data_IF_128360978689
#
_entry.id   IF_128360978689
#
_cell.length_a   1.000
_cell.length_b   1.000
_cell.length_c   1.000
_cell.angle_alpha   90.00
_cell.angle_beta   90.00
_cell.angle_gamma   90.00
#
_symmetry.space_group_name_H-M   'P 1'
#
loop_
_entity.id
_entity.type
_entity.pdbx_description
1 polymer ?
#
# COMPACT_ATOMS: atom_id res chain seq x y z
N UNK A 1 -20.27 -55.93 19.15
CA UNK A 1 -20.54 -55.33 18.23
C UNK A 1 -21.00 -54.16 17.86
N UNK A 2 -21.56 -53.55 19.12
CA UNK A 2 -22.18 -52.40 19.04
C UNK A 2 -21.21 -51.34 19.15
N UNK A 3 -19.64 -51.44 20.39
CA UNK A 3 -19.05 -50.33 20.49
C UNK A 3 -18.44 -49.83 19.17
N UNK A 4 -18.08 -51.10 18.27
CA UNK A 4 -17.01 -51.11 16.69
C UNK A 4 -17.71 -49.75 16.22
N UNK A 5 -19.27 -50.41 16.09
CA UNK A 5 -19.96 -49.42 15.23
C UNK A 5 -20.30 -47.84 15.29
N UNK A 6 -20.14 -47.64 16.97
CA UNK A 6 -20.03 -46.33 17.33
C UNK A 6 -19.05 -45.21 16.74
N UNK A 7 -17.89 -46.01 16.32
CA UNK A 7 -16.67 -45.43 16.50
C UNK A 7 -16.51 -45.39 15.01
N UNK A 8 -16.74 -44.70 14.27
CA UNK A 8 -16.72 -44.37 12.70
C UNK A 8 -17.08 -43.06 12.50
N UNK A 9 -16.07 -42.25 12.05
CA UNK A 9 -16.33 -40.97 11.80
C UNK A 9 -16.00 -40.46 10.84
N UNK A 10 -16.32 -39.40 9.86
CA UNK A 10 -16.54 -38.66 8.81
C UNK A 10 -15.71 -37.91 9.15
N UNK A 11 -14.73 -37.57 7.83
CA UNK A 11 -13.59 -36.19 7.38
C UNK A 11 -14.22 -35.96 6.46
N UNK A 12 -14.56 -34.44 5.91
CA UNK A 12 -14.61 -33.91 4.76
C UNK A 12 -12.98 -33.63 4.16
N UNK A 13 -13.55 -33.23 3.05
CA UNK A 13 -12.26 -32.86 2.04
C UNK A 13 -11.31 -31.77 2.37
N UNK A 14 -12.13 -30.55 2.73
CA UNK A 14 -11.34 -29.54 3.21
C UNK A 14 -10.99 -29.39 4.58
N UNK A 15 -11.81 -30.64 5.72
CA UNK A 15 -11.10 -30.52 6.92
C UNK A 15 -10.05 -31.72 7.21
N UNK A 16 -9.61 -31.47 8.66
CA UNK A 16 -8.86 -32.59 9.48
C UNK A 16 -9.15 -32.82 10.55
N UNK A 17 -9.26 -34.08 10.86
CA UNK A 17 -9.59 -34.36 12.28
C UNK A 17 -8.65 -34.60 13.04
N UNK A 18 -8.35 -33.86 14.49
CA UNK A 18 -7.73 -34.21 15.48
C UNK A 18 -7.56 -35.06 16.53
N UNK A 19 -7.59 -36.21 16.47
CA UNK A 19 -7.60 -37.35 17.59
C UNK A 19 -6.94 -36.90 18.76
N UNK A 20 -7.58 -36.93 20.01
CA UNK A 20 -7.14 -37.16 21.25
C UNK A 20 -7.57 -38.32 22.43
N UNK A 21 -6.52 -39.03 22.84
CA UNK A 21 -6.45 -39.90 23.18
C UNK A 21 -6.08 -39.68 24.78
N UNK A 22 -6.84 -39.86 26.27
CA UNK A 22 -7.29 -39.86 27.22
C UNK A 22 -6.40 -38.21 27.49
N UNK A 23 -6.62 -36.90 26.27
CA UNK A 23 -6.85 -35.70 26.46
C UNK A 23 -5.44 -35.57 26.10
N UNK A 24 -4.44 -36.32 25.55
CA UNK A 24 -3.31 -36.23 24.45
C UNK A 24 -3.69 -36.14 23.40
N UNK A 25 -2.44 -35.64 22.46
CA UNK A 25 -2.54 -35.79 21.00
C UNK A 25 -2.26 -36.76 20.68
N UNK A 26 -3.00 -37.63 19.83
CA UNK A 26 -2.97 -38.77 19.71
C UNK A 26 -2.47 -38.73 18.07
N UNK A 27 -3.46 -38.15 16.94
CA UNK A 27 -3.17 -38.25 15.56
C UNK A 27 -3.54 -36.77 14.96
N UNK A 28 -3.35 -35.97 13.77
CA UNK A 28 -4.48 -35.53 12.93
C UNK A 28 -4.40 -36.68 11.74
N UNK A 29 -5.52 -36.79 11.89
CA UNK A 29 -6.37 -37.53 10.49
C UNK A 29 -6.94 -36.43 9.25
N UNK A 30 -6.22 -37.20 8.24
CA UNK A 30 -6.60 -36.49 6.51
C UNK A 30 -8.50 -36.73 6.69
N UNK A 31 -8.48 -35.90 5.53
CA UNK A 31 -10.44 -36.47 4.83
C UNK A 31 -10.62 -38.47 4.81
N UNK A 32 -11.45 -38.74 5.06
CA UNK A 32 -12.35 -39.64 4.50
C UNK A 32 -12.92 -40.01 5.83
N UNK A 33 -13.22 -41.83 5.77
CA UNK A 33 -13.92 -42.50 6.46
C UNK A 33 -12.71 -43.04 7.81
N UNK A 34 -13.02 -42.36 9.16
CA UNK A 34 -12.13 -42.91 9.83
C UNK A 34 -12.82 -43.41 11.42
N UNK A 35 -12.05 -43.93 11.97
CA UNK A 35 -12.20 -44.60 13.41
C UNK A 35 -11.60 -44.05 14.41
N UNK A 36 -12.32 -44.07 15.44
CA UNK A 36 -11.90 -43.78 17.11
C UNK A 36 -12.29 -44.94 17.99
N UNK A 37 -11.76 -45.09 18.94
CA UNK A 37 -12.19 -45.56 20.49
C UNK A 37 -13.58 -45.24 21.08
N UNK A 38 -14.27 -45.27 20.97
CA UNK A 38 -15.70 -44.34 22.11
C UNK A 38 -14.98 -44.50 22.92
N UNK A 39 -14.77 -43.43 23.68
CA UNK A 39 -15.44 -43.37 25.48
C UNK A 39 -13.19 -43.00 26.03
N UNK A 40 -12.63 -42.89 24.67
CA UNK A 40 -11.11 -42.87 25.12
C UNK A 40 -10.93 -41.75 24.31
N UNK A 41 -11.25 -41.71 23.00
CA UNK A 41 -10.69 -40.77 21.93
C UNK A 41 -11.73 -39.83 21.69
N UNK A 42 -11.31 -38.18 21.67
CA UNK A 42 -12.71 -37.15 21.35
C UNK A 42 -11.69 -36.72 20.11
N UNK A 43 -12.43 -36.68 18.88
CA UNK A 43 -12.11 -35.98 17.68
C UNK A 43 -12.69 -34.20 17.49
N UNK A 44 -11.60 -33.81 17.61
CA UNK A 44 -12.70 -32.22 17.15
C UNK A 44 -12.53 -32.10 14.74
N UNK A 45 -13.07 -31.86 14.29
CA UNK A 45 -13.25 -31.44 13.22
C UNK A 45 -12.55 -30.39 12.53
N UNK A 46 -11.56 -30.12 11.84
CA UNK A 46 -11.58 -28.57 11.82
C UNK A 46 -11.38 -28.32 10.02
N UNK A 47 -12.02 -26.94 9.82
CA UNK A 47 -11.97 -27.06 8.22
C UNK A 47 -10.43 -26.20 7.98
N UNK A 48 -9.82 -26.74 7.26
CA UNK A 48 -8.52 -26.16 6.34
C UNK A 48 -8.59 -25.34 5.44
N UNK A 49 -9.08 -25.63 4.64
CA UNK A 49 -9.41 -24.71 3.48
C UNK A 49 -10.35 -23.35 3.59
N UNK A 50 -11.05 -23.35 4.74
CA UNK A 50 -12.01 -22.39 4.59
C UNK A 50 -11.11 -20.56 5.23
N UNK A 51 -11.13 -19.69 4.34
CA UNK A 51 -10.87 -18.56 4.50
C UNK A 51 -11.53 -17.95 5.24
N UNK A 52 -11.13 -17.29 6.42
CA UNK A 52 -12.11 -16.94 7.72
C UNK A 52 -11.65 -15.23 7.51
N UNK A 53 -12.01 -14.32 7.78
CA UNK A 53 -11.64 -13.19 7.82
C UNK A 53 -11.86 -12.08 9.05
N UNK A 54 -11.13 -11.18 9.84
CA UNK A 54 -10.62 -10.16 11.05
C UNK A 54 -11.08 -9.24 10.73
N UNK A 55 -11.27 -7.80 11.07
CA UNK A 55 -11.50 -6.38 10.89
C UNK A 55 -10.89 -6.02 12.03
N UNK A 56 -9.47 -5.18 11.97
CA UNK A 56 -9.01 -4.18 12.63
C UNK A 56 -9.46 -2.70 12.21
N UNK A 57 -10.09 -2.10 13.32
CA UNK A 57 -10.01 -0.64 13.02
C UNK A 57 -10.27 0.45 14.25
N UNK A 58 -10.18 1.48 13.66
CA UNK A 58 -9.42 2.42 15.24
C UNK A 58 -8.89 3.52 14.61
N UNK A 59 -8.67 4.24 15.38
CA UNK A 59 -8.14 6.30 15.40
C UNK A 59 -7.01 6.28 15.89
N UNK A 60 -5.89 6.45 14.98
CA UNK A 60 -4.20 6.28 15.13
C UNK A 60 -3.84 7.49 14.61
N UNK A 61 -2.86 8.08 15.06
CA UNK A 61 -1.30 8.83 15.01
C UNK A 61 -0.57 8.47 13.90
N UNK A 62 -0.46 9.31 13.09
CA UNK A 62 0.66 8.86 12.03
C UNK A 62 1.88 9.02 12.73
N UNK A 63 3.08 9.62 11.32
CA UNK A 63 4.37 9.85 12.16
C UNK A 63 4.15 11.53 12.44
N UNK A 64 3.55 12.43 11.34
CA UNK A 64 3.53 13.86 11.59
C UNK A 64 2.36 14.35 12.48
N UNK A 65 2.11 13.38 13.11
CA UNK A 65 0.86 13.82 14.31
C UNK A 65 -0.39 13.66 13.74
N UNK A 66 -0.64 13.56 12.66
CA UNK A 66 -1.78 13.60 12.43
C UNK A 66 -3.18 12.25 12.84
N UNK A 67 -4.29 12.85 13.06
CA UNK A 67 -5.04 11.83 13.85
C UNK A 67 -5.99 10.92 12.40
N UNK A 68 -5.82 9.64 12.03
CA UNK A 68 -6.41 8.92 10.80
C UNK A 68 -7.66 7.67 11.39
N UNK A 69 -8.62 7.50 10.94
CA UNK A 69 -9.24 6.20 10.85
C UNK A 69 -9.29 5.30 10.05
N UNK A 70 -8.67 4.23 10.75
CA UNK A 70 -8.13 3.15 9.54
C UNK A 70 -8.86 2.15 10.05
N UNK A 71 -8.61 1.46 8.83
CA UNK A 71 -9.34 -0.15 8.75
C UNK A 71 -8.71 -1.34 8.25
N UNK A 72 -8.38 -2.62 8.38
CA UNK A 72 -7.50 -3.24 8.20
C UNK A 72 -8.34 -4.99 8.17
N UNK A 73 -8.41 -5.54 6.75
CA UNK A 73 -9.18 -6.87 6.67
C UNK A 73 -8.26 -7.63 6.42
N UNK A 74 -7.92 -8.74 7.05
CA UNK A 74 -7.17 -10.10 7.63
C UNK A 74 -7.97 -11.40 7.57
N UNK A 75 -7.30 -11.46 6.03
CA UNK A 75 -8.05 -12.72 5.22
C UNK A 75 -7.18 -14.36 6.11
N UNK A 76 -7.45 -15.65 7.12
CA UNK A 76 -6.47 -16.33 7.33
C UNK A 76 -7.49 -17.55 7.32
N UNK A 77 -6.39 -18.86 7.22
CA UNK A 77 -7.03 -20.09 7.19
C UNK A 77 -6.33 -20.43 8.27
N UNK A 78 -6.96 -22.03 9.12
CA UNK A 78 -6.37 -22.98 10.05
C UNK A 78 -5.51 -23.80 9.45
N UNK A 79 -4.06 -23.38 8.95
CA UNK A 79 -3.19 -24.43 8.62
C UNK A 79 -2.85 -25.59 9.46
N UNK A 80 -2.72 -25.65 10.60
CA UNK A 80 -2.17 -26.20 11.72
C UNK A 80 -3.69 -26.57 12.34
N UNK A 81 -4.35 -27.63 12.81
CA UNK A 81 -5.48 -27.28 13.34
C UNK A 81 -5.16 -27.84 15.01
N UNK A 82 -4.31 -28.66 15.21
CA UNK A 82 -3.74 -29.04 16.62
C UNK A 82 -3.27 -28.13 17.19
N UNK A 83 -2.46 -27.18 16.65
CA UNK A 83 -1.58 -25.80 16.86
C UNK A 83 -2.95 -24.76 16.70
N UNK A 84 -3.82 -25.05 16.54
CA UNK A 84 -5.13 -23.63 16.50
C UNK A 84 -5.60 -24.04 18.07
N UNK A 85 -6.43 -25.65 18.25
CA UNK A 85 -7.05 -25.91 18.96
C UNK A 85 -6.51 -26.27 20.66
N UNK A 86 -5.27 -26.07 20.40
CA UNK A 86 -4.26 -26.57 21.73
C UNK A 86 -3.49 -26.06 21.67
N UNK A 87 -3.27 -24.26 21.25
CA UNK A 87 -2.71 -23.06 21.55
C UNK A 87 -2.72 -22.28 23.01
N UNK A 88 -1.99 -21.66 23.59
CA UNK A 88 -2.12 -21.81 25.22
C UNK A 88 -2.85 -20.21 25.03
N UNK A 89 -2.71 -19.37 24.43
CA UNK A 89 -3.29 -18.12 23.61
C UNK A 89 -4.78 -18.76 22.89
N UNK A 90 -6.05 -17.62 22.86
CA UNK A 90 -6.83 -17.37 22.03
C UNK A 90 -6.05 -17.20 20.61
N UNK A 91 -6.37 -18.10 19.69
CA UNK A 91 -5.81 -17.44 18.15
C UNK A 91 -6.17 -16.65 17.02
N UNK A 92 -7.77 -16.65 17.12
CA UNK A 92 -8.27 -15.64 16.32
C UNK A 92 -8.28 -14.23 17.45
N UNK A 93 -8.06 -13.94 18.97
CA UNK A 93 -7.96 -12.98 19.47
C UNK A 93 -5.89 -12.36 18.82
N UNK A 94 -5.76 -13.14 19.36
CA UNK A 94 -4.04 -12.82 19.41
C UNK A 94 -3.82 -12.50 18.05
N UNK A 95 -4.46 -13.24 16.77
CA UNK A 95 -4.75 -12.29 15.38
C UNK A 95 -5.16 -10.77 15.61
N UNK A 96 -5.96 -10.78 16.14
CA UNK A 96 -6.29 -9.82 16.29
C UNK A 96 -5.61 -8.46 16.84
N UNK A 97 -5.02 -8.82 17.62
CA UNK A 97 -4.38 -7.63 18.96
C UNK A 97 -3.01 -7.68 18.18
N UNK A 98 -2.31 -8.71 17.32
CA UNK A 98 -1.78 -8.59 16.68
C UNK A 98 -1.32 -7.58 15.27
N UNK A 99 -2.87 -7.56 14.56
CA UNK A 99 -3.11 -7.11 13.26
C UNK A 99 -3.27 -5.27 14.33
N UNK A 100 -3.95 -5.15 15.15
CA UNK A 100 -3.62 -3.86 15.36
C UNK A 100 -2.11 -3.33 15.73
N UNK A 101 -2.01 -4.13 16.73
CA UNK A 101 -0.30 -3.24 16.90
C UNK A 101 0.32 -3.09 15.97
N UNK A 102 0.36 -4.19 14.24
CA UNK A 102 1.23 -4.53 13.74
C UNK A 102 0.52 -2.79 12.72
N UNK A 103 -0.48 -2.50 12.53
CA UNK A 103 -1.34 -1.29 11.53
C UNK A 103 -1.09 -0.21 12.53
N UNK A 104 -1.07 0.10 13.61
CA UNK A 104 -0.62 1.32 14.69
C UNK A 104 0.91 1.43 14.79
N UNK A 105 2.24 0.27 14.59
CA UNK A 105 2.96 0.69 14.36
C UNK A 105 3.68 1.29 13.16
N UNK A 106 3.03 0.77 11.93
CA UNK A 106 3.37 1.20 10.29
C UNK A 106 2.68 2.14 10.64
N UNK A 107 1.71 2.93 10.48
CA UNK A 107 0.65 3.94 10.29
C UNK A 107 1.76 5.17 11.81
N UNK A 108 1.91 4.45 12.52
CA UNK A 108 2.85 5.34 13.29
C UNK A 108 4.08 6.06 12.56
N UNK A 109 4.80 5.21 11.85
CA UNK A 109 5.88 5.49 10.81
C UNK A 109 5.62 5.59 9.23
N UNK A 110 4.52 6.04 8.94
CA UNK A 110 4.01 6.71 7.52
C UNK A 110 3.51 8.42 7.79
N UNK A 111 3.73 9.11 6.66
CA UNK A 111 3.01 10.52 6.60
C UNK A 111 1.70 10.02 6.06
N UNK A 112 0.88 11.24 6.68
CA UNK A 112 -0.09 11.75 6.41
C UNK A 112 -0.85 11.26 5.08
N UNK A 113 -0.17 12.33 3.95
CA UNK A 113 -0.23 12.05 2.76
C UNK A 113 -0.06 10.63 1.90
N UNK A 114 0.96 10.20 2.54
CA UNK A 114 0.94 8.65 2.14
C UNK A 114 -0.24 7.84 1.99
N UNK A 115 -0.49 7.66 3.48
CA UNK A 115 -1.50 7.21 4.04
C UNK A 115 -3.07 7.34 2.83
N UNK A 116 -3.46 8.76 2.76
CA UNK A 116 -4.38 9.13 1.94
C UNK A 116 -3.79 8.49 0.70
N UNK A 117 -2.79 8.86 0.10
CA UNK A 117 -2.56 8.84 -1.85
C UNK A 117 -1.60 7.49 -2.27
N UNK A 118 -0.26 7.63 -2.44
CA UNK A 118 0.36 7.16 -2.96
C UNK A 118 1.00 5.36 -2.10
N UNK A 119 1.03 6.00 -1.04
CA UNK A 119 1.81 5.00 -0.13
C UNK A 119 0.75 3.57 0.68
N UNK A 120 -0.66 3.40 0.27
CA UNK A 120 -1.70 2.27 0.75
C UNK A 120 -0.61 1.15 0.32
N UNK A 121 -0.29 1.04 -0.28
CA UNK A 121 -0.20 -0.08 -0.93
C UNK A 121 1.32 -0.90 -0.10
N UNK A 122 2.33 0.09 0.04
CA UNK A 122 3.30 0.04 1.09
C UNK A 122 3.02 -0.25 2.76
N UNK A 123 1.94 0.60 3.13
CA UNK A 123 1.11 0.33 4.38
C UNK A 123 0.83 -1.25 4.69
N UNK A 124 -0.15 -1.69 3.94
CA UNK A 124 -0.58 -3.11 3.82
C UNK A 124 0.69 -3.75 3.37
N UNK A 125 1.17 -3.48 2.59
CA UNK A 125 2.83 -4.77 2.32
C UNK A 125 3.60 -4.77 4.05
N UNK A 126 3.85 -3.71 4.42
CA UNK A 126 4.31 -3.41 5.75
C UNK A 126 3.86 -4.30 6.89
N UNK A 127 2.71 -3.75 7.24
CA UNK A 127 1.83 -4.02 7.71
C UNK A 127 1.64 -5.91 7.78
N UNK A 128 1.60 -5.96 6.68
CA UNK A 128 1.81 -7.86 6.27
C UNK A 128 2.57 -8.09 7.21
N UNK A 129 3.91 -8.04 6.62
CA UNK A 129 5.12 -8.49 7.00
C UNK A 129 5.18 -8.35 8.26
N UNK A 130 4.81 -7.21 9.02
CA UNK A 130 5.09 -6.79 10.60
C UNK A 130 4.26 -8.55 11.62
N UNK A 131 3.05 -8.08 10.94
CA UNK A 131 2.37 -8.72 11.51
C UNK A 131 2.32 -10.41 11.07
N UNK A 132 3.16 -10.94 10.35
CA UNK A 132 3.69 -12.45 9.86
C UNK A 132 4.67 -12.57 11.05
N UNK A 133 5.47 -11.84 11.42
CA UNK A 133 6.96 -11.79 12.05
C UNK A 133 6.14 -11.61 13.65
N UNK A 134 5.23 -10.61 14.24
CA UNK A 134 4.72 -10.56 15.18
C UNK A 134 3.70 -12.15 15.72
N UNK A 135 2.88 -12.72 14.74
CA UNK A 135 2.31 -13.86 15.24
C UNK A 135 2.84 -15.56 15.14
N UNK A 136 3.99 -15.47 13.99
CA UNK A 136 4.55 -16.40 14.29
C UNK A 136 5.30 -17.57 15.20
N UNK A 137 5.44 -16.44 16.24
CA UNK A 137 6.37 -17.04 18.09
C UNK A 137 5.48 -18.08 18.33
N UNK A 138 3.92 -17.26 18.47
CA UNK A 138 2.78 -17.69 19.32
C UNK A 138 2.27 -19.25 18.78
N UNK A 139 2.59 -19.80 17.72
CA UNK A 139 2.35 -20.74 17.21
C UNK A 139 0.75 -21.49 16.95
N UNK A 140 -0.11 -20.60 16.37
CA UNK A 140 -1.15 -20.21 16.71
C UNK A 140 -1.87 -21.11 15.68
N UNK A 141 -1.43 -22.08 14.50
CA UNK A 141 -1.41 -22.98 13.73
C UNK A 141 -2.47 -21.82 12.18
N UNK A 142 -2.35 -20.50 11.97
CA UNK A 142 -2.88 -19.62 11.65
C UNK A 142 -2.01 -19.34 10.13
N UNK A 143 -3.07 -19.28 9.17
CA UNK A 143 -1.76 -18.37 7.83
C UNK A 143 -2.55 -17.48 6.93
N UNK A 144 -1.91 -16.48 7.27
CA UNK A 144 -2.35 -15.36 6.30
C UNK A 144 -2.70 -15.39 5.43
N UNK A 145 -3.57 -15.68 4.44
CA UNK A 145 -3.87 -15.65 2.78
C UNK A 145 -3.72 -14.31 2.41
N UNK A 146 -4.40 -13.45 2.68
CA UNK A 146 -4.37 -12.10 1.97
C UNK A 146 -4.14 -11.06 3.26
N UNK A 147 -4.29 -9.09 3.12
CA UNK A 147 -4.43 -8.44 4.21
C UNK A 147 -4.68 -7.21 3.26
N UNK A 148 -6.03 -6.65 3.55
CA UNK A 148 -6.35 -5.50 2.73
C UNK A 148 -6.59 -4.60 3.30
N UNK A 149 -5.76 -3.61 3.08
CA UNK A 149 -6.34 -1.44 3.63
C UNK A 149 -7.04 -1.32 3.18
N UNK A 150 -7.92 -1.15 4.07
CA UNK A 150 -9.33 0.05 3.77
C UNK A 150 -8.86 1.63 4.02
N UNK A 151 -9.50 2.61 2.67
CA UNK A 151 -9.08 3.53 2.86
C UNK A 151 -8.94 4.26 4.43
N UNK A 152 -8.19 5.47 4.78
CA UNK A 152 -7.86 5.99 5.87
C UNK A 152 -8.92 7.08 5.77
N UNK A 153 -9.08 7.68 6.62
CA UNK A 153 -10.04 8.77 6.91
C UNK A 153 -9.87 9.81 8.09
N UNK A 154 -10.29 11.42 7.51
CA UNK A 154 -9.83 11.60 9.00
C UNK A 154 -11.39 11.70 9.38
N UNK A 155 -10.95 11.82 10.80
CA UNK A 155 -12.11 11.66 11.83
C UNK A 155 -13.29 13.09 11.26
N UNK A 156 -14.74 12.72 11.52
CA UNK A 156 -15.48 14.04 11.10
C UNK A 156 -14.77 15.48 11.49
N UNK A 157 -14.79 15.77 12.93
CA UNK A 157 -14.27 16.43 13.25
C UNK A 157 -13.35 17.34 12.58
N UNK A 158 -12.45 16.82 11.94
CA UNK A 158 -11.18 17.40 11.21
C UNK A 158 -11.17 17.05 9.53
N UNK A 159 -12.62 16.75 9.16
CA UNK A 159 -12.82 16.33 7.57
C UNK A 159 -12.35 17.51 7.25
N UNK A 160 -12.92 18.43 7.13
CA UNK A 160 -13.04 19.44 6.63
C UNK A 160 -11.45 20.41 6.41
N UNK A 161 -11.02 20.14 7.51
CA UNK A 161 -9.75 20.90 7.94
C UNK A 161 -8.68 19.94 6.88
N UNK A 162 -8.60 18.73 6.86
CA UNK A 162 -8.28 17.73 5.54
C UNK A 162 -8.33 18.16 4.40
N UNK A 163 -9.85 18.35 3.67
CA UNK A 163 -9.82 18.22 2.93
C UNK A 163 -9.69 19.62 2.13
N UNK A 164 -9.49 20.58 2.79
CA UNK A 164 -8.62 21.72 2.29
C UNK A 164 -7.37 21.88 2.46
N UNK A 165 -6.28 21.17 3.58
CA UNK A 165 -5.18 20.72 3.10
C UNK A 165 -4.90 19.94 1.79
N UNK A 166 -5.63 18.72 1.86
CA UNK A 166 -5.44 17.97 0.16
C UNK A 166 -5.25 19.51 -1.33
N UNK A 167 -6.82 19.92 -0.74
CA UNK A 167 -6.88 20.57 -2.06
C UNK A 167 -6.24 22.05 -2.37
N UNK A 168 -5.31 22.51 -1.05
CA UNK A 168 -3.96 23.18 -1.12
C UNK A 168 -2.73 22.37 -1.66
N UNK A 169 -2.69 21.23 -1.36
CA UNK A 169 -1.53 20.26 -1.69
C UNK A 169 -1.33 20.33 -3.44
N UNK A 170 -3.18 20.03 -3.87
CA UNK A 170 -3.31 20.04 -5.31
C UNK A 170 -3.47 21.25 -5.88
N UNK A 171 -3.58 22.24 -5.83
CA UNK A 171 -3.59 23.45 -6.33
C UNK A 171 -1.95 23.74 -6.25
N UNK A 172 -1.03 23.31 -5.27
CA UNK A 172 0.46 23.64 -5.18
C UNK A 172 1.02 23.33 -6.55
N UNK A 173 0.42 21.39 -6.51
CA UNK A 173 1.03 21.34 -7.79
C UNK A 173 0.61 21.60 -9.43
N UNK A 174 -0.70 22.03 -8.97
CA UNK A 174 -1.14 22.69 -10.66
C UNK A 174 -0.96 23.49 -10.56
N UNK A 175 -0.05 24.84 -10.19
CA UNK A 175 0.32 25.97 -10.36
C UNK A 175 1.69 25.17 -10.31
N UNK A 176 2.06 24.85 -10.14
CA UNK A 176 4.07 24.37 -10.36
C UNK A 176 3.81 24.21 -12.24
N UNK A 177 2.71 22.95 -12.06
CA UNK A 177 2.90 22.85 -13.79
C UNK A 177 2.37 24.12 -14.63
N UNK A 178 1.38 24.97 -14.32
CA UNK A 178 1.14 26.10 -15.09
C UNK A 178 2.06 27.10 -15.28
N UNK A 179 2.99 26.40 -13.89
CA UNK A 179 4.59 28.15 -14.51
C UNK A 179 5.05 27.37 -15.41
N UNK A 180 5.70 26.06 -14.88
CA UNK A 180 6.38 25.24 -15.97
C UNK A 180 5.53 25.36 -17.70
N UNK A 181 4.63 24.83 -17.99
CA UNK A 181 4.01 25.32 -19.06
C UNK A 181 4.32 26.58 -19.14
N UNK A 182 4.15 27.73 -18.88
CA UNK A 182 4.06 29.23 -19.01
C UNK A 182 5.61 29.21 -19.67
N UNK A 183 6.29 28.88 -18.93
CA UNK A 183 8.09 29.06 -18.77
C UNK A 183 8.21 28.24 -20.38
N UNK A 184 8.00 27.27 -20.46
CA UNK A 184 8.16 26.72 -21.50
C UNK A 184 7.78 26.96 -23.01
N UNK A 185 6.49 28.30 -22.75
CA UNK A 185 6.06 28.29 -23.75
C UNK A 185 6.80 30.04 -24.10
N UNK A 186 6.84 31.02 -23.06
CA UNK A 186 7.23 32.16 -22.64
C UNK A 186 8.98 32.69 -23.53
N UNK A 187 9.61 31.52 -22.88
CA UNK A 187 11.15 31.42 -23.12
C UNK A 187 11.60 31.59 -24.48
N UNK A 188 11.26 30.43 -25.11
CA UNK A 188 11.30 30.14 -26.53
C UNK A 188 11.32 31.45 -27.56
N UNK A 189 10.24 31.98 -27.18
CA UNK A 189 9.51 33.02 -28.12
C UNK A 189 10.30 34.35 -27.14
N UNK A 190 10.77 34.65 -26.34
CA UNK A 190 11.45 35.54 -25.83
C UNK A 190 12.98 35.00 -26.90
N UNK A 191 13.47 34.19 -26.34
CA UNK A 191 14.36 34.07 -27.23
C UNK A 191 14.71 34.02 -29.05
N UNK A 192 13.32 33.83 -29.50
CA UNK A 192 13.31 34.00 -30.68
C UNK A 192 13.20 35.40 -31.04
N UNK A 193 12.75 36.45 -30.55
CA UNK A 193 12.64 37.87 -30.33
C UNK A 193 14.08 38.07 -30.51
N UNK A 194 14.50 37.77 -29.36
CA UNK A 194 16.05 38.35 -29.27
C UNK A 194 16.91 37.68 -30.68
N UNK A 195 16.66 36.49 -31.05
CA UNK A 195 17.56 35.85 -31.95
C UNK A 195 16.99 37.03 -33.53
N UNK A 196 15.55 37.18 -34.04
CA UNK A 196 15.05 38.32 -34.81
C UNK A 196 15.50 39.67 -34.79
N UNK A 197 15.88 40.33 -34.03
CA UNK A 197 16.54 41.31 -33.26
C UNK A 197 17.72 41.63 -33.52
N UNK A 198 18.79 40.68 -33.34
CA UNK A 198 19.85 40.59 -33.47
C UNK A 198 19.81 40.26 -35.03
N UNK A 199 19.47 39.51 -35.72
CA UNK A 199 19.57 39.09 -37.15
C UNK A 199 19.25 40.59 -38.02
N UNK A 200 17.92 41.21 -37.21
CA UNK A 200 17.80 42.82 -38.12
C UNK A 200 18.86 43.76 -37.77
N UNK A 201 19.17 43.79 -36.60
CA UNK A 201 19.98 44.49 -36.42
C UNK A 201 21.48 44.20 -37.06
N UNK A 202 21.76 42.86 -37.62
CA UNK A 202 23.56 42.81 -38.59
C UNK A 202 22.65 42.97 -39.80
N UNK A 203 21.47 42.47 -39.86
CA UNK A 203 21.25 42.99 -41.56
C UNK A 203 21.18 44.68 -42.06
N UNK A 204 20.93 45.47 -40.74
CA UNK A 204 20.76 47.11 -40.94
C UNK A 204 22.15 47.39 -41.42
N UNK A 205 23.01 46.60 -40.03
CA UNK A 205 24.74 47.55 -40.14
C UNK A 205 25.19 46.83 -41.54
N UNK A 206 25.32 45.66 -42.08
CA UNK A 206 25.17 45.07 -43.25
C UNK A 206 25.15 46.24 -44.55
N UNK A 207 23.64 46.67 -44.42
CA UNK A 207 23.58 47.61 -45.42
C UNK A 207 23.70 48.90 -44.90
N UNK A 208 24.14 49.46 -43.96
CA UNK A 208 24.74 50.44 -43.70
C UNK A 208 26.11 50.60 -44.09
N UNK A 209 26.84 49.82 -43.69
CA UNK A 209 28.25 49.53 -44.22
C UNK A 209 28.08 49.37 -45.83
N UNK A 210 27.60 48.64 -46.48
CA UNK A 210 27.39 48.49 -47.81
C UNK A 210 27.35 49.47 -48.70
N UNK A 211 26.34 50.25 -48.13
CA UNK A 211 25.81 52.02 -48.88
C UNK A 211 27.38 52.62 -48.26
N UNK A 212 28.28 53.08 -47.30
CA UNK A 212 28.94 53.99 -47.15
C UNK A 212 30.20 53.41 -47.82
N UNK A 213 30.11 52.20 -48.03
CA UNK A 213 31.72 51.42 -48.68
C UNK A 213 31.30 51.94 -50.52
N UNK A 214 30.22 52.13 -51.01
CA UNK A 214 29.29 52.31 -52.27
C UNK A 214 29.75 53.61 -52.04
N UNK A 215 29.30 54.37 -50.96
CA UNK A 215 29.54 56.33 -51.53
C UNK A 215 30.85 56.40 -51.10
N UNK A 216 31.39 55.90 -51.00
CA UNK A 216 33.09 56.01 -50.81
C UNK A 216 33.81 55.36 -52.16
N UNK A 217 33.41 54.43 -52.91
CA UNK A 217 33.99 53.56 -53.90
C UNK A 217 33.29 54.82 -55.16
N UNK A 218 32.06 55.58 -54.93
CA UNK A 218 31.66 56.46 -56.00
C UNK A 218 32.34 58.08 -55.94
N UNK A 219 32.79 58.36 -54.65
CA UNK A 219 33.55 59.30 -54.37
C UNK A 219 35.18 59.45 -54.82
N UNK A 220 35.28 58.31 -54.91
CA UNK A 220 36.98 58.08 -55.22
C UNK A 220 37.07 57.97 -56.41
N UNK A 221 36.44 57.49 -57.58
CA UNK A 221 36.03 57.65 -59.04
C UNK A 221 35.95 59.11 -59.19
N UNK A 222 35.18 59.57 -58.68
CA UNK A 222 34.85 61.25 -58.73
C UNK A 222 36.20 62.34 -58.59
N UNK A 223 37.03 61.90 -57.56
CA UNK A 223 38.11 63.22 -57.32
C UNK A 223 38.94 62.69 -58.74
N UNK A 224 39.18 63.63 -59.14
CA UNK A 224 40.21 63.71 -60.30
C UNK A 224 41.70 64.16 -59.86
N UNK A 225 42.86 62.93 -60.02
CA UNK A 225 43.98 63.30 -59.59
C UNK A 225 44.89 64.65 -59.81
#
# INVERSE_FOLDING_TARGET
GIYIYSGFYTVKEAEKGVVLRFGKMYSVEDSGLRWKFTGIDTVNVIDIEQVRSIQSSGTMLTEDENVVIVEMDVQYRISDPFKYLYSVVNPDNTLLEATDSALRYVVGHTLMDDILTSGREMVRQNTRELLTSIIEPYNTGLTIVDVNFLPARAPDQVKEAFDDAIAAQEDEQRYKREAEAYANEVLPKAEGQVQRIKQEAEGYRSQVVLKAKGEVARFEKVLPE
#
